data_IF_305541145771
#
_entry.id   IF_305541145771
#
_cell.length_a   1.000
_cell.length_b   1.000
_cell.length_c   1.000
_cell.angle_alpha   90.00
_cell.angle_beta   90.00
_cell.angle_gamma   90.00
#
_symmetry.space_group_name_H-M   'P 1'
#
loop_
_entity.id
_entity.type
_entity.pdbx_description
1 polymer ?
#
# COMPACT_ATOMS: atom_id res chain seq x y z
N UNK A 1 16.06 -27.29 15.29
CA UNK A 1 14.62 -27.51 15.03
C UNK A 1 14.74 -26.09 14.94
N UNK A 2 14.08 -24.96 13.78
CA UNK A 2 13.90 -24.04 14.08
C UNK A 2 12.58 -23.75 14.95
N UNK A 3 13.00 -22.38 15.37
CA UNK A 3 11.50 -22.22 17.00
C UNK A 3 9.87 -21.86 15.81
N UNK A 4 9.12 -22.20 16.41
CA UNK A 4 7.92 -21.97 15.19
C UNK A 4 7.32 -20.56 15.35
N UNK A 5 7.67 -19.79 16.61
CA UNK A 5 7.06 -18.52 16.43
C UNK A 5 8.12 -17.55 16.06
N UNK A 6 9.55 -17.98 16.35
CA UNK A 6 10.37 -16.74 16.41
C UNK A 6 11.11 -17.36 14.53
N UNK A 7 11.47 -18.58 14.50
CA UNK A 7 12.01 -18.52 12.92
C UNK A 7 11.05 -19.15 12.05
N UNK A 8 10.24 -20.06 12.14
CA UNK A 8 9.04 -20.73 11.02
C UNK A 8 8.03 -19.62 10.69
N UNK A 9 7.01 -19.16 11.61
CA UNK A 9 6.42 -18.01 11.61
C UNK A 9 6.32 -16.86 10.93
N UNK A 10 7.81 -16.12 11.38
CA UNK A 10 7.66 -14.86 10.60
C UNK A 10 8.15 -15.33 9.47
N UNK A 11 8.98 -16.41 8.75
CA UNK A 11 9.08 -16.84 7.70
C UNK A 11 7.83 -16.77 6.67
N UNK A 12 7.28 -18.06 7.16
CA UNK A 12 5.47 -17.62 6.88
C UNK A 12 4.49 -16.56 6.24
N UNK A 13 4.76 -15.64 7.16
CA UNK A 13 4.13 -14.28 7.40
C UNK A 13 4.92 -13.53 6.10
N UNK A 14 5.84 -13.39 6.28
CA UNK A 14 6.52 -12.21 5.12
C UNK A 14 6.57 -12.60 3.65
N UNK A 15 6.51 -14.75 3.65
CA UNK A 15 6.19 -14.93 2.47
C UNK A 15 4.33 -14.32 1.77
N UNK A 16 3.81 -14.35 2.59
CA UNK A 16 2.32 -14.03 2.46
C UNK A 16 2.54 -12.37 2.31
N UNK A 17 3.02 -11.89 2.63
CA UNK A 17 3.14 -10.50 2.89
C UNK A 17 4.19 -9.74 1.25
N UNK A 18 5.34 -10.38 1.03
CA UNK A 18 5.96 -10.27 -0.30
C UNK A 18 5.34 -11.13 -1.30
N UNK A 19 5.30 -12.37 -1.12
CA UNK A 19 4.68 -12.91 -2.29
C UNK A 19 6.18 -13.54 -2.98
N UNK A 20 7.10 -13.58 -2.61
CA UNK A 20 8.22 -14.31 -3.02
C UNK A 20 8.90 -14.88 -2.11
N UNK A 21 9.86 -15.57 -2.34
CA UNK A 21 11.42 -16.75 -1.60
C UNK A 21 12.54 -15.85 -1.61
N UNK A 22 12.77 -14.68 -2.50
CA UNK A 22 13.80 -14.41 -2.87
C UNK A 22 13.90 -12.75 -1.77
N UNK A 23 12.88 -12.57 -1.58
CA UNK A 23 13.07 -10.95 -0.83
C UNK A 23 12.49 -11.73 0.72
N UNK A 24 12.09 -12.58 0.91
CA UNK A 24 12.13 -13.54 2.20
C UNK A 24 13.54 -13.72 3.36
N UNK A 25 14.34 -14.21 1.80
CA UNK A 25 15.90 -14.80 2.11
C UNK A 25 16.83 -13.38 2.62
N UNK A 26 16.68 -12.64 1.65
CA UNK A 26 16.78 -11.22 1.72
C UNK A 26 16.68 -10.18 3.35
N UNK A 27 15.15 -10.23 3.83
CA UNK A 27 14.74 -10.23 4.62
C UNK A 27 14.91 -10.88 6.36
N UNK A 28 15.04 -11.79 5.95
CA UNK A 28 15.96 -12.96 7.25
C UNK A 28 17.29 -13.32 6.94
N UNK A 29 18.12 -12.74 6.15
CA UNK A 29 19.52 -12.88 5.96
C UNK A 29 19.50 -14.49 5.78
N UNK A 30 18.81 -15.35 5.20
CA UNK A 30 18.88 -16.57 5.10
C UNK A 30 19.44 -16.62 3.00
N UNK A 31 19.57 -17.57 3.08
CA UNK A 31 19.32 -18.09 1.84
C UNK A 31 17.67 -18.82 1.14
N UNK A 32 17.32 -18.90 -0.05
CA UNK A 32 16.32 -18.88 -0.82
C UNK A 32 15.91 -20.46 0.00
N UNK A 33 16.74 -21.02 -0.47
CA UNK A 33 16.36 -22.87 0.12
C UNK A 33 16.33 -23.39 1.74
N UNK A 34 16.77 -22.62 2.24
CA UNK A 34 16.33 -22.61 3.59
C UNK A 34 15.07 -22.03 4.19
N UNK A 35 14.67 -20.71 3.73
CA UNK A 35 13.04 -20.17 3.46
C UNK A 35 12.48 -21.26 3.16
N UNK A 36 12.55 -21.84 1.87
CA UNK A 36 11.55 -22.78 1.13
C UNK A 36 11.53 -23.85 2.10
N UNK A 37 12.57 -24.46 2.97
CA UNK A 37 12.37 -26.08 3.79
C UNK A 37 11.66 -25.21 5.06
N UNK A 38 11.68 -23.94 5.42
CA UNK A 38 11.12 -23.75 7.02
C UNK A 38 9.63 -23.75 6.44
N UNK A 39 9.34 -23.16 5.44
CA UNK A 39 7.86 -22.85 5.92
C UNK A 39 7.37 -23.95 5.32
N UNK A 40 8.29 -24.97 4.30
CA UNK A 40 7.44 -26.53 4.22
C UNK A 40 7.51 -27.09 5.78
N UNK A 41 8.43 -27.09 5.95
CA UNK A 41 8.39 -27.71 7.48
C UNK A 41 7.17 -27.21 8.56
N UNK A 42 6.94 -26.36 8.47
CA UNK A 42 5.99 -25.62 9.05
C UNK A 42 4.46 -25.61 8.61
N UNK A 43 4.54 -25.46 7.56
CA UNK A 43 3.10 -25.69 6.87
C UNK A 43 2.68 -27.44 7.02
N UNK A 44 3.54 -28.40 6.91
CA UNK A 44 3.44 -29.67 7.44
C UNK A 44 2.79 -29.98 9.09
N UNK A 45 3.77 -29.19 9.82
CA UNK A 45 3.67 -29.90 11.21
C UNK A 45 2.15 -28.92 11.80
N UNK A 46 1.88 -27.89 10.90
CA UNK A 46 0.69 -27.16 11.47
C UNK A 46 -0.81 -27.54 11.17
N UNK A 47 -0.54 -28.88 9.89
CA UNK A 47 -1.63 -28.99 9.27
C UNK A 47 -2.28 -27.67 8.03
N UNK A 48 -1.44 -26.92 8.06
CA UNK A 48 -1.26 -25.17 7.21
C UNK A 48 -1.72 -25.69 5.99
N UNK A 49 -1.03 -26.57 4.62
CA UNK A 49 -1.33 -26.63 3.37
C UNK A 49 -0.76 -25.60 3.03
N UNK A 50 0.17 -24.61 3.30
CA UNK A 50 0.25 -23.16 3.11
C UNK A 50 1.38 -23.52 1.45
N UNK A 51 1.13 -22.43 0.61
CA UNK A 51 1.87 -22.21 -0.55
C UNK A 51 1.30 -21.28 -1.36
N UNK A 52 1.58 -21.14 -2.37
CA UNK A 52 1.41 -20.27 -3.67
C UNK A 52 0.31 -20.47 -4.31
N UNK A 53 -0.91 -19.87 -4.35
CA UNK A 53 -2.08 -19.81 -4.83
C UNK A 53 -2.10 -18.99 -6.21
N UNK A 54 -3.44 -20.10 -7.17
CA UNK A 54 -3.51 -19.71 -8.40
C UNK A 54 -3.34 -17.96 -8.21
N UNK A 55 -3.88 -17.32 -7.91
CA UNK A 55 -3.56 -15.76 -7.69
C UNK A 55 -2.21 -14.89 -7.83
N UNK A 56 -1.45 -16.30 -7.47
CA UNK A 56 0.15 -15.74 -7.49
C UNK A 56 0.57 -15.55 -5.85
N UNK A 57 -0.72 -15.24 -5.00
CA UNK A 57 -0.25 -15.17 -3.19
C UNK A 57 0.08 -16.39 -2.72
N UNK A 58 1.26 -16.59 -1.80
CA UNK A 58 1.07 -17.51 -0.27
C UNK A 58 0.14 -16.95 0.29
N UNK A 59 -0.63 -18.63 1.11
CA UNK A 59 -1.77 -18.74 1.59
C UNK A 59 -1.82 -19.44 2.03
N UNK A 60 -1.83 -19.72 3.33
CA UNK A 60 -2.77 -21.31 4.19
C UNK A 60 -4.38 -21.60 3.59
N UNK A 61 -4.38 -23.24 3.19
CA UNK A 61 -5.59 -23.74 2.52
C UNK A 61 -5.68 -24.01 3.71
N UNK A 62 -5.50 -24.58 5.06
CA UNK A 62 -6.16 -24.90 6.04
C UNK A 62 -5.90 -24.55 7.36
N UNK A 63 -6.41 -24.85 8.67
CA UNK A 63 -5.81 -24.52 9.67
C UNK A 63 -6.08 -22.81 9.86
N UNK A 64 -6.35 -21.80 9.25
CA UNK A 64 -6.41 -20.59 9.06
C UNK A 64 -7.17 -20.17 10.42
N UNK A 65 -7.98 -20.64 11.82
CA UNK A 65 -7.84 -20.40 12.85
C UNK A 65 -6.54 -20.30 13.81
N UNK A 66 -6.19 -21.57 13.69
CA UNK A 66 -4.12 -21.83 14.37
C UNK A 66 -3.90 -20.60 14.02
N UNK A 67 -3.56 -20.64 12.65
CA UNK A 67 -2.42 -19.42 12.24
C UNK A 67 -3.11 -18.21 12.65
N UNK A 68 -4.04 -17.43 12.71
CA UNK A 68 -4.21 -16.64 13.00
C UNK A 68 -3.82 -16.18 14.85
N UNK A 69 -4.44 -17.12 15.57
CA UNK A 69 -3.96 -16.81 16.73
C UNK A 69 -2.39 -16.85 16.95
N UNK A 70 -1.60 -18.31 16.17
CA UNK A 70 -0.20 -17.94 16.61
C UNK A 70 0.18 -16.22 15.94
N UNK A 71 -0.50 -16.20 14.73
CA UNK A 71 -0.13 -14.48 14.83
C UNK A 71 -0.53 -13.61 15.58
N UNK A 72 -1.58 -13.79 16.17
CA UNK A 72 -1.78 -12.88 17.11
C UNK A 72 -0.70 -12.63 18.39
N UNK A 73 -0.30 -13.90 18.95
CA UNK A 73 1.03 -14.03 19.16
C UNK A 73 2.02 -13.85 19.08
N UNK A 74 2.64 -13.70 17.78
CA UNK A 74 3.55 -13.37 17.25
C UNK A 74 3.58 -11.79 17.19
N UNK A 75 2.48 -11.16 16.97
CA UNK A 75 2.34 -9.39 17.36
C UNK A 75 2.49 -9.02 18.52
N UNK A 76 2.04 -9.88 19.37
CA UNK A 76 2.17 -9.05 20.88
C UNK A 76 3.67 -8.89 21.27
N UNK A 77 4.72 -10.30 20.69
CA UNK A 77 6.00 -10.27 20.81
C UNK A 77 6.86 -9.02 20.22
N UNK A 78 6.58 -8.99 18.78
CA UNK A 78 6.67 -7.72 18.09
C UNK A 78 6.51 -6.29 19.00
N UNK A 79 5.15 -6.15 19.60
CA UNK A 79 5.07 -4.98 20.46
C UNK A 79 5.74 -5.03 21.60
N UNK A 80 6.80 -6.05 22.18
CA UNK A 80 8.06 -5.51 22.96
C UNK A 80 9.42 -5.92 22.73
N UNK A 81 9.57 -5.79 21.45
CA UNK A 81 10.68 -5.00 20.49
C UNK A 81 10.18 -4.27 19.45
N UNK A 82 10.35 -3.40 19.57
CA UNK A 82 9.85 -2.06 18.27
C UNK A 82 10.71 -1.95 17.22
N UNK A 83 11.97 -2.62 17.24
CA UNK A 83 12.46 -2.83 16.51
C UNK A 83 12.25 -4.26 15.08
N UNK A 84 11.16 -5.16 15.83
CA UNK A 84 10.64 -6.41 14.67
C UNK A 84 9.32 -5.75 14.60
N UNK A 85 8.85 -4.66 14.67
CA UNK A 85 7.52 -4.00 14.26
C UNK A 85 7.62 -4.37 12.59
N UNK A 86 6.36 -4.49 12.24
CA UNK A 86 6.22 -5.09 10.83
C UNK A 86 5.26 -3.54 10.02
N UNK A 87 6.23 -2.68 9.35
CA UNK A 87 5.01 -2.14 8.80
C UNK A 87 5.18 -1.86 6.86
N UNK A 88 4.35 -1.26 5.80
CA UNK A 88 4.44 -1.08 4.74
C UNK A 88 4.22 0.32 4.54
N UNK A 89 4.61 0.97 3.52
CA UNK A 89 4.65 2.16 3.35
C UNK A 89 4.19 2.27 1.66
N UNK A 90 3.75 3.15 1.43
CA UNK A 90 3.95 3.66 -0.38
C UNK A 90 5.53 3.82 -1.16
N UNK A 91 5.40 3.57 -1.89
CA UNK A 91 6.25 3.90 -2.78
C UNK A 91 7.55 4.81 -2.30
N UNK A 92 6.54 6.26 -2.49
CA UNK A 92 7.61 7.41 -1.69
C UNK A 92 7.49 7.44 -0.43
N UNK A 93 6.42 6.78 0.72
CA UNK A 93 7.17 6.96 1.68
C UNK A 93 8.28 6.87 2.34
N UNK A 94 8.27 8.27 2.90
CA UNK A 94 10.12 7.83 3.76
C UNK A 94 9.91 6.86 4.59
N UNK A 95 11.29 6.50 4.78
CA UNK A 95 11.35 5.26 6.33
C UNK A 95 10.93 6.26 7.63
N UNK A 96 10.49 5.67 8.85
CA UNK A 96 10.74 5.92 9.98
C UNK A 96 11.86 6.46 10.33
N UNK A 97 12.22 7.78 11.17
CA UNK A 97 13.78 7.95 11.61
C UNK A 97 14.85 7.62 11.01
N UNK A 98 15.97 8.48 11.31
CA UNK A 98 17.31 8.05 10.89
C UNK A 98 18.41 6.92 11.39
N UNK A 99 17.90 6.03 12.16
CA UNK A 99 18.52 5.16 12.78
C UNK A 99 18.42 3.15 12.35
N UNK A 100 19.90 3.11 12.70
CA UNK A 100 19.54 1.15 12.30
C UNK A 100 18.71 0.40 13.05
N UNK A 101 18.03 1.06 13.94
CA UNK A 101 16.83 0.66 14.92
C UNK A 101 15.51 0.27 14.39
N UNK A 102 14.65 1.73 13.19
CA UNK A 102 14.26 1.71 12.51
C UNK A 102 13.45 0.25 11.80
N UNK A 103 12.26 -0.22 11.76
CA UNK A 103 11.76 -1.51 11.03
C UNK A 103 12.19 -1.03 9.62
N UNK A 104 12.07 -1.86 9.23
CA UNK A 104 12.74 -1.84 7.52
C UNK A 104 11.29 -1.38 6.99
N UNK A 105 11.02 -0.93 5.79
CA UNK A 105 9.41 -0.58 5.30
C UNK A 105 9.71 -2.09 4.41
N UNK A 106 8.91 -3.22 4.53
CA UNK A 106 8.05 -4.06 3.39
C UNK A 106 8.04 -3.29 2.50
N UNK A 107 8.72 -2.96 1.29
CA UNK A 107 8.51 -2.54 0.14
C UNK A 107 7.81 -3.44 -1.02
N UNK A 108 6.51 -2.95 -0.28
CA UNK A 108 5.76 -4.00 -1.94
C UNK A 108 5.25 -3.51 -3.44
N UNK A 109 5.17 -4.14 -4.05
CA UNK A 109 4.75 -3.80 -5.42
C UNK A 109 2.79 -3.84 -5.03
N UNK A 110 2.60 -2.27 -4.84
CA UNK A 110 0.74 -2.74 -4.69
C UNK A 110 -0.04 -3.27 -5.80
N UNK A 111 -0.65 -4.38 -5.58
CA UNK A 111 -1.60 -4.85 -6.33
C UNK A 111 -2.92 -4.91 -5.44
N UNK A 112 -3.18 -4.63 -4.11
CA UNK A 112 -4.37 -4.69 -3.68
C UNK A 112 -4.33 -4.26 -2.11
N UNK A 113 -4.89 -2.28 -2.11
CA UNK A 113 -5.41 -2.20 -0.40
C UNK A 113 -5.82 -2.82 0.06
N UNK A 114 -7.00 -3.19 -0.39
CA UNK A 114 -7.59 -4.37 0.47
C UNK A 114 -7.12 -5.67 0.94
N UNK A 115 -6.05 -6.05 0.34
CA UNK A 115 -5.12 -7.49 0.92
C UNK A 115 -4.26 -6.65 2.01
N UNK A 116 -3.85 -5.15 1.98
CA UNK A 116 -3.10 -4.72 2.82
C UNK A 116 -4.01 -4.67 4.15
N UNK A 117 -5.05 -4.11 3.93
CA UNK A 117 -6.26 -3.94 5.12
C UNK A 117 -6.26 -4.86 5.33
N UNK A 118 -6.50 -6.26 4.40
CA UNK A 118 -6.67 -7.34 5.33
C UNK A 118 -5.18 -8.03 6.11
N UNK A 119 -3.96 -7.86 5.79
CA UNK A 119 -3.20 -8.10 6.41
C UNK A 119 -2.41 -7.46 7.84
N UNK A 120 -3.24 -5.92 7.73
CA UNK A 120 -3.17 -5.47 9.07
C UNK A 120 -4.01 -6.29 10.07
N UNK A 121 -5.39 -6.24 9.47
CA UNK A 121 -6.26 -6.93 10.42
C UNK A 121 -5.99 -8.37 10.80
N UNK A 122 -5.50 -8.95 9.86
CA UNK A 122 -4.39 -10.74 10.20
C UNK A 122 -3.73 -10.75 11.32
N UNK A 123 -2.92 -9.53 11.76
CA UNK A 123 -1.79 -9.41 12.16
C UNK A 123 -0.63 -9.52 11.91
N UNK A 124 -0.75 -9.76 10.29
CA UNK A 124 0.97 -9.69 9.67
C UNK A 124 1.79 -8.37 9.50
N UNK A 125 0.75 -7.31 9.63
CA UNK A 125 1.31 -5.97 9.78
C UNK A 125 1.20 -5.43 10.70
N UNK A 126 1.88 -4.21 11.32
CA UNK A 126 1.29 -3.86 12.62
C UNK A 126 0.90 -2.47 11.99
N UNK A 127 1.30 -1.56 11.09
CA UNK A 127 0.86 -0.69 10.35
C UNK A 127 1.32 -0.46 8.97
N UNK A 128 0.34 0.33 8.51
CA UNK A 128 0.70 0.08 6.91
C UNK A 128 -0.13 1.78 6.57
N UNK A 129 0.90 2.35 5.36
CA UNK A 129 0.93 3.60 4.68
C UNK A 129 0.33 3.26 3.35
N UNK A 130 -1.17 3.71 2.77
CA UNK A 130 -1.89 3.25 2.03
C UNK A 130 -2.11 4.96 1.33
N UNK A 131 -2.39 5.25 -0.30
CA UNK A 131 -3.16 6.17 -0.95
C UNK A 131 -4.70 5.64 -0.24
N UNK A 132 -5.44 6.88 0.22
CA UNK A 132 -6.77 6.33 1.24
C UNK A 132 -7.70 6.38 0.33
N UNK A 133 -7.98 7.19 -0.55
CA UNK A 133 -9.43 7.82 -0.55
C UNK A 133 -10.33 6.57 -1.13
N UNK A 134 -9.87 5.83 -2.08
CA UNK A 134 -10.75 4.60 -2.12
C UNK A 134 -10.60 3.77 -1.35
N UNK A 135 -10.57 3.74 -0.08
CA UNK A 135 -10.32 3.19 1.23
C UNK A 135 -11.52 4.09 2.11
N UNK A 136 -11.97 5.31 2.18
CA UNK A 136 -12.44 6.18 3.06
C UNK A 136 -14.28 6.28 2.28
N UNK A 137 -14.57 6.12 3.99
CA UNK A 137 -16.09 5.54 3.57
C UNK A 137 -16.72 6.68 2.79
N UNK A 138 -17.60 6.72 2.62
CA UNK A 138 -18.82 7.40 1.82
C UNK A 138 -19.02 9.05 2.78
N UNK A 139 -19.15 10.47 2.06
CA UNK A 139 -19.11 11.40 2.85
C UNK A 139 -17.61 11.73 3.99
N UNK A 140 -16.94 10.98 3.66
CA UNK A 140 -15.21 11.72 4.44
C UNK A 140 -14.90 12.77 3.04
N UNK A 141 -15.10 13.94 3.62
CA UNK A 141 -14.40 14.87 2.69
C UNK A 141 -12.41 15.26 2.72
N UNK A 142 -11.97 14.72 1.62
CA UNK A 142 -10.63 14.28 1.70
C UNK A 142 -9.60 15.91 2.02
N UNK A 143 -10.78 17.13 2.14
CA UNK A 143 -10.04 18.23 2.12
C UNK A 143 -10.35 18.73 3.41
N UNK A 144 -10.83 17.83 4.20
CA UNK A 144 -10.83 18.22 5.88
C UNK A 144 -11.40 16.73 6.57
N UNK A 145 -10.42 15.80 6.88
CA UNK A 145 -10.95 14.33 6.98
C UNK A 145 -10.47 14.09 8.63
N UNK A 146 -11.49 13.59 9.54
CA UNK A 146 -11.46 13.07 10.66
C UNK A 146 -10.16 12.84 10.66
N UNK A 147 -9.60 12.89 12.25
CA UNK A 147 -8.44 12.92 13.10
C UNK A 147 -8.15 11.50 12.59
N UNK A 148 -9.31 10.62 13.00
CA UNK A 148 -9.52 8.91 12.89
C UNK A 148 -10.59 8.49 11.87
N UNK A 149 -10.74 7.84 11.26
CA UNK A 149 -12.07 7.32 10.36
C UNK A 149 -11.98 5.85 10.51
N UNK A 150 -13.27 5.10 11.42
CA UNK A 150 -12.73 3.99 11.07
C UNK A 150 -13.14 3.25 9.99
N UNK A 151 -12.39 1.92 9.25
CA UNK A 151 -12.88 1.48 8.19
C UNK A 151 -14.15 0.29 8.65
N UNK A 152 -14.04 0.14 7.43
CA UNK A 152 -15.60 -0.99 7.06
C UNK A 152 -15.85 -2.09 7.93
N UNK A 153 -14.53 -2.83 8.75
CA UNK A 153 -14.54 -3.88 9.65
C UNK A 153 -14.72 -3.22 11.08
N UNK A 154 -14.64 -1.77 11.19
CA UNK A 154 -14.34 -1.67 12.89
C UNK A 154 -13.20 -1.86 13.33
N UNK A 155 -12.61 -2.23 13.05
CA UNK A 155 -11.56 -3.23 13.67
C UNK A 155 -9.58 -2.14 13.19
N UNK A 156 -10.34 -1.61 12.50
CA UNK A 156 -9.09 -0.72 12.09
C UNK A 156 -9.17 0.34 11.88
N UNK A 157 -8.69 1.30 12.07
CA UNK A 157 -8.83 3.16 12.03
C UNK A 157 -7.42 3.33 11.17
N UNK A 158 -7.85 4.06 10.23
CA UNK A 158 -7.04 5.33 9.11
C UNK A 158 -6.79 6.39 9.85
N UNK A 159 -5.88 6.98 9.84
CA UNK A 159 -5.30 8.23 10.30
C UNK A 159 -4.59 9.05 9.11
N UNK A 160 -5.49 10.26 8.61
CA UNK A 160 -4.88 10.72 7.39
C UNK A 160 -3.49 11.53 7.87
N UNK A 161 -2.58 11.88 6.64
CA UNK A 161 -1.00 11.89 6.73
C UNK A 161 -0.82 12.70 6.37
N UNK A 162 -1.04 12.73 4.78
CA UNK A 162 -0.69 13.74 3.78
C UNK A 162 -1.63 13.51 2.38
N UNK A 163 -2.28 15.07 2.14
CA UNK A 163 -2.91 15.32 1.02
C UNK A 163 -1.76 15.67 -0.36
N UNK A 164 -2.34 15.15 -1.35
CA UNK A 164 -1.71 15.37 -2.77
C UNK A 164 -2.39 15.22 -3.96
N UNK A 165 -2.19 16.37 -4.73
CA UNK A 165 -3.05 16.69 -6.10
C UNK A 165 -2.80 14.86 -6.86
N UNK A 166 -3.70 15.00 -7.50
CA UNK A 166 -4.10 13.60 -8.70
C UNK A 166 -3.25 14.05 -9.96
N UNK A 167 -2.31 13.68 -10.76
CA UNK A 167 -2.04 14.01 -11.93
C UNK A 167 -2.31 13.68 -12.65
N UNK A 168 -2.49 14.04 -14.31
CA UNK A 168 -2.72 13.29 -15.57
C UNK A 168 -1.07 13.15 -15.50
N UNK A 169 -0.92 11.49 -16.61
CA UNK A 169 0.32 11.92 -17.74
C UNK A 169 0.43 10.43 -18.45
N UNK A 170 1.60 11.04 -19.43
CA UNK A 170 1.45 10.03 -20.49
C UNK A 170 2.62 9.89 -20.87
N UNK A 171 3.03 9.08 -21.10
CA UNK A 171 4.09 8.59 -22.22
C UNK A 171 4.91 9.50 -22.62
N UNK A 172 6.41 9.98 -23.00
CA UNK A 172 7.22 10.68 -23.50
C UNK A 172 6.73 10.53 -25.40
N UNK A 173 6.69 11.32 -25.98
CA UNK A 173 5.59 11.57 -27.11
C UNK A 173 4.36 11.46 -27.64
N UNK A 174 3.78 11.11 -26.20
CA UNK A 174 2.13 11.40 -26.49
C UNK A 174 1.46 12.54 -27.05
N UNK A 175 0.62 12.33 -28.04
CA UNK A 175 0.03 13.39 -29.13
C UNK A 175 -0.92 14.61 -27.46
N UNK A 176 -0.94 14.20 -26.67
CA UNK A 176 -1.43 15.15 -25.70
C UNK A 176 -0.21 16.53 -25.30
N UNK A 177 1.02 15.96 -25.02
CA UNK A 177 1.83 16.63 -24.59
C UNK A 177 2.12 17.97 -25.69
N UNK A 178 1.55 17.90 -27.00
CA UNK A 178 1.84 19.11 -28.13
C UNK A 178 0.64 19.91 -28.10
N UNK A 179 -0.45 19.57 -27.13
CA UNK A 179 -1.57 20.51 -27.25
C UNK A 179 -1.36 21.62 -26.34
N UNK A 180 -1.10 23.05 -26.44
CA UNK A 180 -0.92 23.88 -25.89
C UNK A 180 -1.98 24.60 -24.58
N UNK A 181 -3.30 24.58 -25.19
CA UNK A 181 -4.58 24.42 -23.91
C UNK A 181 -5.42 22.92 -24.01
N UNK A 182 -4.66 22.20 -23.33
CA UNK A 182 -5.49 21.04 -22.72
C UNK A 182 -6.48 20.69 -22.28
N UNK A 183 -7.65 20.48 -22.82
CA UNK A 183 -8.95 20.82 -21.96
C UNK A 183 -9.43 18.77 -21.41
N UNK A 184 -10.73 18.62 -20.65
CA UNK A 184 -10.77 17.50 -20.43
C UNK A 184 -11.83 16.38 -21.31
N UNK A 185 -12.62 17.46 -22.45
CA UNK A 185 -12.93 17.41 -23.52
C UNK A 185 -11.83 16.23 -24.56
N UNK A 186 -10.57 16.76 -24.61
CA UNK A 186 -9.81 16.13 -25.51
C UNK A 186 -9.32 14.72 -24.72
N UNK A 187 -9.07 14.44 -22.95
CA UNK A 187 -9.29 13.46 -22.70
C UNK A 187 -10.47 12.35 -23.02
N UNK A 188 -11.77 12.76 -23.66
CA UNK A 188 -12.44 11.63 -24.02
C UNK A 188 -11.90 10.85 -24.88
N UNK A 189 -10.60 11.13 -25.58
CA UNK A 189 -10.76 9.96 -26.66
C UNK A 189 -9.22 9.51 -26.57
N UNK A 190 -9.19 9.61 -25.32
CA UNK A 190 -7.88 8.23 -24.53
C UNK A 190 -8.38 7.76 -23.32
N UNK A 191 -7.99 6.60 -23.56
CA UNK A 191 -8.54 5.58 -22.27
C UNK A 191 -7.69 6.13 -21.01
N UNK A 192 -8.20 6.64 -19.99
CA UNK A 192 -7.73 7.16 -18.49
C UNK A 192 -7.83 5.77 -17.10
N UNK A 193 -6.03 5.27 -17.60
CA UNK A 193 -5.74 4.30 -16.78
C UNK A 193 -5.95 4.79 -15.10
N UNK A 194 -6.58 3.99 -14.41
CA UNK A 194 -6.23 3.69 -13.00
C UNK A 194 -5.85 2.86 -12.77
N UNK A 195 -4.70 3.13 -11.57
CA UNK A 195 -4.25 1.73 -10.78
C UNK A 195 -5.14 1.73 -9.58
N UNK A 196 -6.30 0.88 -10.21
CA UNK A 196 -6.84 0.07 -9.50
C UNK A 196 -6.34 -0.79 -8.72
N UNK A 197 -6.32 -0.53 -7.24
CA UNK A 197 -6.17 -1.71 -5.77
C UNK A 197 -7.55 -2.68 -6.51
N UNK A 198 -6.90 -3.84 -7.18
CA UNK A 198 -7.85 -5.01 -7.38
C UNK A 198 -8.80 -5.11 -6.05
N UNK A 199 -10.26 -4.89 -6.66
CA UNK A 199 -11.58 -4.88 -5.88
C UNK A 199 -12.59 -4.18 -5.59
N UNK A 200 -12.41 -2.04 -5.84
CA UNK A 200 -13.20 -1.43 -5.57
C UNK A 200 -14.14 -1.14 -6.43
N UNK A 201 -15.36 -1.75 -6.63
CA UNK A 201 -16.33 -1.52 -7.32
C UNK A 201 -16.67 0.38 -7.60
N UNK A 202 -16.10 1.41 -6.78
CA UNK A 202 -16.83 2.19 -6.44
C UNK A 202 -15.64 3.46 -6.11
N UNK A 203 -14.69 3.48 -6.74
CA UNK A 203 -13.64 4.36 -6.26
C UNK A 203 -14.53 6.08 -6.17
N UNK A 204 -14.58 6.79 -5.29
CA UNK A 204 -14.85 8.41 -5.66
C UNK A 204 -14.32 9.29 -6.69
N UNK A 205 -12.78 8.95 -7.08
CA UNK A 205 -12.54 8.93 -7.96
C UNK A 205 -13.20 8.66 -9.33
N UNK A 206 -13.64 7.22 -9.58
CA UNK A 206 -13.76 6.91 -10.42
C UNK A 206 -15.29 7.26 -11.66
N UNK A 207 -16.45 7.46 -9.82
CA UNK A 207 -17.32 7.86 -10.22
C UNK A 207 -17.74 9.60 -10.75
N UNK A 208 -16.90 10.74 -10.08
CA UNK A 208 -16.47 11.87 -10.67
C UNK A 208 -15.58 12.20 -11.99
N UNK A 209 -14.64 10.93 -12.10
CA UNK A 209 -14.02 11.38 -14.14
C UNK A 209 -14.98 10.30 -15.05
N UNK A 210 -15.93 9.48 -14.56
CA UNK A 210 -17.63 9.21 -15.46
C UNK A 210 -18.28 9.87 -15.57
N UNK A 211 -18.61 10.86 -14.99
CA UNK A 211 -19.33 11.92 -14.56
C UNK A 211 -18.77 13.06 -15.48
N UNK A 212 -18.03 13.42 -15.66
CA UNK A 212 -17.43 14.19 -16.60
C UNK A 212 -16.84 13.57 -17.88
N UNK A 213 -17.51 12.16 -18.49
CA UNK A 213 -17.47 11.81 -19.87
C UNK A 213 -16.06 11.55 -20.20
N UNK A 214 -15.62 11.21 -19.11
CA UNK A 214 -14.06 10.51 -19.45
C UNK A 214 -14.08 8.56 -19.60
N UNK A 215 -13.34 8.13 -20.46
CA UNK A 215 -13.14 6.50 -20.78
C UNK A 215 -12.40 6.10 -19.85
N UNK A 216 -13.20 5.07 -18.34
CA UNK A 216 -12.20 4.87 -18.10
C UNK A 216 -11.71 3.21 -18.18
N UNK A 217 -10.50 3.22 -17.97
CA UNK A 217 -9.80 1.38 -18.48
C UNK A 217 -9.06 1.09 -17.12
N UNK A 218 -8.74 -0.57 -17.08
CA UNK A 218 -8.35 -0.99 -15.90
C UNK A 218 -6.93 -1.24 -16.69
N UNK A 219 -6.03 -1.31 -16.18
CA UNK A 219 -4.30 -1.63 -16.23
C UNK A 219 -4.03 -2.96 -17.03
N UNK A 220 -5.30 -4.13 -16.91
CA UNK A 220 -5.37 -5.39 -17.50
C UNK A 220 -6.06 -5.62 -18.83
N UNK A 221 -7.41 -4.59 -18.97
CA UNK A 221 -7.92 -4.69 -20.23
C UNK A 221 -7.41 -3.81 -21.57
N UNK A 222 -5.70 -2.91 -21.65
CA UNK A 222 -5.20 -2.62 -22.70
C UNK A 222 -4.97 -3.14 -23.39
N UNK A 223 -5.10 -2.44 -24.70
CA UNK A 223 -4.77 -3.19 -25.76
C UNK A 223 -3.34 -2.50 -26.48
N UNK A 224 -2.32 -3.15 -26.76
CA UNK A 224 -0.76 -2.49 -27.04
C UNK A 224 -1.04 -1.12 -28.00
N UNK A 225 -2.34 -1.15 -28.77
CA UNK A 225 -2.36 0.20 -29.61
C UNK A 225 -2.68 1.80 -28.94
N UNK A 226 -2.94 1.97 -27.71
CA UNK A 226 -3.49 2.66 -26.67
C UNK A 226 -2.63 2.87 -25.99
N UNK A 227 -2.08 4.15 -26.20
CA UNK A 227 -1.24 4.52 -25.25
C UNK A 227 -2.54 5.02 -24.30
N UNK A 228 -1.72 5.35 -23.07
CA UNK A 228 -3.13 5.45 -21.95
C UNK A 228 -2.96 6.23 -21.56
N UNK A 229 -3.13 7.27 -20.74
CA UNK A 229 -3.04 8.41 -19.74
C UNK A 229 -3.74 8.11 -18.43
N UNK A 230 -2.41 8.05 -17.62
CA UNK A 230 -2.46 7.93 -16.17
C UNK A 230 -2.91 8.89 -15.43
N UNK A 231 -3.79 8.62 -14.38
CA UNK A 231 -3.89 9.15 -13.62
C UNK A 231 -2.96 8.95 -12.05
N UNK A 232 -2.12 9.59 -11.40
CA UNK A 232 -1.64 9.13 -10.26
C UNK A 232 -1.48 10.26 -9.10
N UNK A 233 -1.32 9.82 -8.44
CA UNK A 233 -0.49 11.08 -7.00
C UNK A 233 0.55 11.56 -7.24
N UNK A 234 0.83 12.86 -6.92
CA UNK A 234 1.83 13.61 -7.47
C UNK A 234 3.22 13.02 -7.15
N UNK A 235 3.19 12.54 -5.69
CA UNK A 235 4.49 11.59 -5.69
C UNK A 235 4.87 10.67 -5.97
N UNK A 236 3.99 9.83 -6.61
CA UNK A 236 4.44 8.18 -7.70
C UNK A 236 4.77 8.70 -8.94
N UNK A 237 4.06 9.96 -9.56
CA UNK A 237 4.56 10.03 -10.92
C UNK A 237 5.90 10.72 -10.58
N UNK A 238 6.19 11.83 -9.71
CA UNK A 238 7.54 12.01 -9.79
C UNK A 238 8.53 10.50 -9.80
N UNK A 239 8.26 9.79 -9.09
CA UNK A 239 9.23 8.30 -9.21
C UNK A 239 8.81 7.40 -10.47
N UNK A 240 7.50 7.72 -10.70
CA UNK A 240 7.80 7.18 -12.34
C UNK A 240 8.26 7.57 -13.41
N UNK A 241 8.48 8.89 -13.28
CA UNK A 241 9.05 9.68 -14.30
C UNK A 241 10.32 9.95 -14.58
N UNK A 242 11.01 9.48 -13.47
CA UNK A 242 12.48 9.24 -13.22
C UNK A 242 12.67 7.29 -14.15
N UNK A 243 11.49 6.81 -13.77
CA UNK A 243 12.16 5.40 -14.39
C UNK A 243 11.00 4.70 -15.48
N UNK A 244 10.19 5.17 -15.72
CA UNK A 244 9.13 4.75 -16.58
C UNK A 244 8.99 5.84 -17.67
N UNK A 245 9.75 6.91 -17.96
CA UNK A 245 9.45 7.67 -19.40
C UNK A 245 8.31 8.90 -19.30
N UNK A 246 7.28 8.56 -18.16
CA UNK A 246 6.03 9.44 -18.07
C UNK A 246 6.47 10.55 -17.17
N UNK A 247 5.52 11.56 -18.28
CA UNK A 247 5.76 13.29 -18.06
C UNK A 247 4.11 13.77 -17.66
N UNK A 248 4.37 14.51 -16.72
CA UNK A 248 2.93 15.09 -16.47
C UNK A 248 2.09 15.90 -17.80
N UNK A 249 0.90 15.83 -17.80
CA UNK A 249 0.14 16.71 -19.03
C UNK A 249 -0.40 17.76 -18.11
N UNK A 250 -0.21 19.44 -19.10
CA UNK A 250 -0.62 20.63 -18.12
C UNK A 250 -2.40 20.56 -17.86
N UNK A 251 -3.05 19.69 -17.78
CA UNK A 251 -4.60 19.49 -16.89
C UNK A 251 -4.67 19.27 -15.92
N UNK A 252 -5.08 19.82 -14.85
CA UNK A 252 -5.55 19.31 -13.69
C UNK A 252 -7.01 19.19 -13.69
N UNK A 253 -7.15 18.32 -12.82
CA UNK A 253 -8.50 18.10 -13.06
C UNK A 253 -9.32 17.91 -11.72
N UNK A 254 -8.65 18.78 -10.58
CA UNK A 254 -8.81 18.83 -9.47
C UNK A 254 -9.14 17.74 -8.12
N UNK A 255 -8.40 16.89 -8.88
CA UNK A 255 -8.92 15.75 -7.92
C UNK A 255 -7.76 15.50 -6.64
N UNK A 256 -8.22 15.14 -5.74
CA UNK A 256 -6.82 14.33 -4.53
C UNK A 256 -6.92 13.68 -3.98
N UNK A 257 -5.52 12.74 -3.52
CA UNK A 257 -6.10 12.21 -2.62
C UNK A 257 -4.58 11.92 -1.13
N UNK A 258 -5.22 11.05 0.19
CA UNK A 258 -4.77 11.64 0.83
C UNK A 258 -4.10 10.13 1.60
N UNK A 259 -3.00 10.55 1.62
CA UNK A 259 -1.88 8.94 2.38
C UNK A 259 -2.70 8.80 3.71
N UNK A 260 -3.33 7.77 3.94
CA UNK A 260 -3.88 7.21 5.63
C UNK A 260 -2.47 6.17 6.07
N UNK A 261 -2.39 6.29 7.09
CA UNK A 261 -1.62 5.18 8.15
C UNK A 261 -3.00 4.54 8.88
N UNK A 262 -2.88 2.86 8.42
CA UNK A 262 -4.18 1.74 8.85
C UNK A 262 -3.10 0.97 9.68
N UNK A 263 -4.05 1.04 11.19
CA UNK A 263 -3.66 0.31 11.98
C UNK A 263 -4.76 -0.40 12.69
N UNK A 264 -4.64 -1.72 13.35
CA UNK A 264 -5.67 -1.94 14.16
C UNK A 264 -6.39 -1.22 15.80
N UNK A 265 -7.37 -1.10 16.03
CA UNK A 265 -8.18 -0.25 16.52
C UNK A 265 -7.56 -0.49 18.14
N UNK A 266 -7.64 -1.94 18.43
CA UNK A 266 -7.02 -2.06 19.80
C UNK A 266 -5.77 -1.80 20.28
N UNK A 267 -4.59 -1.60 18.92
CA UNK A 267 -3.31 -1.35 19.16
C UNK A 267 -2.65 0.01 18.95
N UNK A 268 -3.81 0.58 18.56
CA UNK A 268 -3.43 2.24 18.35
C UNK A 268 -2.47 3.30 19.09
N UNK A 269 -3.46 2.45 20.88
CA UNK A 269 -2.98 3.13 22.27
C UNK A 269 -1.53 2.40 22.37
N UNK A 270 -0.85 1.35 21.88
CA UNK A 270 0.14 0.50 22.30
C UNK A 270 1.49 1.67 22.09
N UNK A 271 2.07 1.58 23.41
CA UNK A 271 3.62 2.51 23.25
C UNK A 271 4.02 2.31 21.58
N UNK A 272 4.33 1.22 21.62
CA UNK A 272 5.51 0.74 20.54
C UNK A 272 4.93 1.46 19.28
N UNK A 273 3.30 0.86 19.26
CA UNK A 273 2.14 1.55 17.78
C UNK A 273 2.70 2.78 17.94
N UNK A 274 2.19 3.62 18.60
CA UNK A 274 2.30 4.92 19.07
C UNK A 274 3.49 5.35 18.59
N UNK A 275 4.43 5.40 19.09
CA UNK A 275 6.15 5.47 18.48
C UNK A 275 6.52 5.54 17.11
N UNK A 276 5.79 4.22 16.58
CA UNK A 276 6.28 4.19 15.15
C UNK A 276 5.56 5.07 14.31
N UNK A 277 4.15 5.26 14.55
CA UNK A 277 3.22 6.37 14.18
C UNK A 277 3.68 7.79 14.41
N UNK A 278 4.25 7.78 15.14
CA UNK A 278 5.32 9.09 15.39
C UNK A 278 5.92 9.59 14.43
N UNK A 279 6.94 8.20 14.44
CA UNK A 279 8.26 8.13 13.32
C UNK A 279 7.96 8.63 12.10
N UNK A 280 6.89 7.75 12.05
CA UNK A 280 6.61 7.81 10.42
C UNK A 280 5.93 9.14 9.77
N UNK A 281 5.05 10.22 10.75
CA UNK A 281 4.55 11.39 9.85
C UNK A 281 6.02 12.06 10.64
N UNK A 282 6.90 12.48 11.55
CA UNK A 282 7.48 13.21 11.43
C UNK A 282 8.65 12.76 10.06
N UNK A 283 8.90 11.62 9.88
CA UNK A 283 9.66 11.39 8.71
C UNK A 283 9.30 11.88 7.27
N UNK A 284 7.70 11.68 7.21
CA UNK A 284 6.50 12.79 6.61
C UNK A 284 6.81 14.27 6.62
N UNK A 285 6.66 14.85 7.87
CA UNK A 285 7.06 16.08 7.71
C UNK A 285 8.47 16.64 7.41
N UNK A 286 9.54 15.91 8.08
CA UNK A 286 10.72 16.32 7.12
C UNK A 286 11.03 16.25 5.83
N UNK A 287 10.29 15.01 4.78
CA UNK A 287 10.45 15.19 3.45
C UNK A 287 9.59 15.84 2.87
N UNK A 288 7.96 16.35 3.54
CA UNK A 288 7.67 17.05 2.80
C UNK A 288 6.66 18.13 3.10
N UNK A 289 6.99 18.52 3.61
CA UNK A 289 6.70 19.77 5.06
C UNK A 289 7.04 21.04 4.18
N UNK A 290 8.00 20.78 3.69
CA UNK A 290 8.18 22.46 2.20
C UNK A 290 7.59 22.48 1.34
N UNK A 291 6.82 21.54 1.34
CA UNK A 291 6.21 21.86 -0.77
C UNK A 291 5.26 22.45 -0.31
N UNK A 292 4.53 22.87 -1.09
CA UNK A 292 3.18 24.09 -1.34
C UNK A 292 2.43 23.56 -2.26
N UNK A 293 2.86 22.10 -3.09
CA UNK A 293 1.83 21.28 -3.63
C UNK A 293 1.33 20.24 -2.92
N UNK A 294 1.90 19.68 -1.62
CA UNK A 294 1.23 18.95 -0.65
C UNK A 294 0.95 19.41 0.77
N UNK A 295 -0.07 18.71 1.31
CA UNK A 295 -0.46 19.16 2.29
C UNK A 295 -0.52 18.08 3.65
N UNK A 296 0.61 18.60 4.67
CA UNK A 296 0.64 17.80 5.61
C UNK A 296 -0.80 17.36 6.33
N UNK A 297 -1.38 16.34 7.21
CA UNK A 297 -2.75 16.66 7.89
C UNK A 297 -2.61 15.89 9.42
N UNK A 298 -1.44 15.90 9.78
CA UNK A 298 -0.53 15.66 11.04
C UNK A 298 0.54 16.36 11.65
#
# INVERSE_FOLDING_TARGET
MPDLLLDALPVIDLLEITGNTSAVAQLTERDQSSVSRIYRQASERLGLEFGKRESGHYRAGANQTLLQELRRSSQRLRLHLPASLRWLGCRWSPPPGDGAASPQPLRHQWRCRQLVCQQVRDHLLDLAVLPGLDLLPEGVCPNAPPAEIPLECGCLVALPVLRQPMRLAAADGHPLHDQADLSSADLRHWPLQLDEGAGGSASQHRQRLEAQGLMLVNRRDQTPEAAPVQLLPALELEMLSQAEGLRPLALNIGLEDVDILVVRRDLRDDPAVRALITAVVESYRRCFGQRDDLQLLR
#
